data_IF_273331604118
#
_entry.id   IF_273331604118
#
_cell.length_a   1.000
_cell.length_b   1.000
_cell.length_c   1.000
_cell.angle_alpha   90.00
_cell.angle_beta   90.00
_cell.angle_gamma   90.00
#
_symmetry.space_group_name_H-M   'P 1'
#
loop_
_entity.id
_entity.type
_entity.pdbx_description
1 polymer ?
#
# COMPACT_ATOMS: atom_id res chain seq x y z
N UNK A 1 30.73 -25.40 -13.71
CA UNK A 1 29.49 -24.97 -14.01
C UNK A 1 28.76 -23.09 -13.33
N UNK A 2 28.78 -22.46 -14.55
CA UNK A 2 28.72 -21.30 -14.15
C UNK A 2 27.27 -20.65 -13.42
N UNK A 3 27.38 -20.38 -11.99
CA UNK A 3 26.40 -20.07 -10.99
C UNK A 3 25.33 -18.78 -11.92
N UNK A 4 26.06 -18.32 -12.53
CA UNK A 4 25.41 -16.79 -13.20
C UNK A 4 24.01 -17.67 -14.37
N UNK A 5 25.13 -18.89 -14.87
CA UNK A 5 24.17 -19.48 -15.72
C UNK A 5 22.87 -19.96 -15.34
N UNK A 6 23.06 -20.71 -13.94
CA UNK A 6 21.99 -22.07 -13.23
C UNK A 6 20.85 -20.38 -13.04
N UNK A 7 21.22 -19.20 -12.52
CA UNK A 7 20.74 -18.23 -11.93
C UNK A 7 19.40 -17.50 -13.11
N UNK A 8 19.98 -17.18 -14.05
CA UNK A 8 19.31 -17.21 -15.44
C UNK A 8 17.93 -18.30 -15.90
N UNK A 9 18.74 -18.99 -16.12
CA UNK A 9 17.73 -20.16 -16.43
C UNK A 9 16.57 -20.71 -15.50
N UNK A 10 17.16 -20.62 -14.09
CA UNK A 10 15.82 -20.64 -13.05
C UNK A 10 14.97 -19.15 -13.40
N UNK A 11 15.08 -18.26 -13.59
CA UNK A 11 14.57 -17.07 -13.74
C UNK A 11 13.74 -17.12 -15.20
N UNK A 12 14.24 -18.05 -15.60
CA UNK A 12 13.25 -17.80 -17.49
C UNK A 12 12.76 -19.09 -17.07
N UNK A 13 12.71 -19.95 -16.65
CA UNK A 13 11.44 -21.18 -16.26
C UNK A 13 10.66 -20.30 -14.94
N UNK A 14 10.86 -20.00 -14.42
CA UNK A 14 9.86 -18.66 -13.32
C UNK A 14 8.99 -17.60 -14.26
N UNK A 15 9.91 -16.93 -15.08
CA UNK A 15 8.77 -16.37 -15.74
C UNK A 15 8.10 -16.94 -16.42
N UNK A 16 7.81 -18.23 -17.43
CA UNK A 16 7.26 -18.91 -17.89
C UNK A 16 6.10 -19.73 -17.31
N UNK A 17 6.13 -20.09 -16.23
CA UNK A 17 5.59 -20.28 -15.26
C UNK A 17 4.44 -19.46 -15.19
N UNK A 18 4.76 -17.99 -14.90
CA UNK A 18 3.93 -16.81 -14.04
C UNK A 18 3.06 -16.29 -15.80
N UNK A 19 3.61 -16.38 -16.90
CA UNK A 19 3.02 -16.12 -18.44
C UNK A 19 2.07 -17.32 -18.36
N UNK A 20 2.33 -19.16 -18.32
CA UNK A 20 1.09 -19.79 -18.39
C UNK A 20 0.41 -19.68 -17.38
N UNK A 21 0.43 -19.15 -16.18
CA UNK A 21 -0.27 -19.29 -14.84
C UNK A 21 -1.73 -17.80 -15.45
N UNK A 22 -0.79 -16.90 -15.84
CA UNK A 22 -2.09 -15.46 -16.48
C UNK A 22 -2.79 -15.86 -17.78
N UNK A 23 -2.25 -16.62 -18.73
CA UNK A 23 -2.51 -17.85 -19.51
C UNK A 23 -3.60 -18.88 -19.59
N UNK A 24 -3.74 -19.43 -18.42
CA UNK A 24 -4.44 -19.90 -17.62
C UNK A 24 -5.99 -19.73 -17.92
N UNK A 25 -7.03 -20.76 -18.29
CA UNK A 25 -8.34 -20.43 -18.66
C UNK A 25 -8.97 -19.69 -16.94
N UNK A 26 -8.73 -20.40 -16.14
CA UNK A 26 -8.95 -19.69 -14.63
C UNK A 26 -9.06 -17.92 -14.79
N UNK A 27 -7.40 -17.76 -14.88
CA UNK A 27 -7.37 -16.25 -15.68
C UNK A 27 -7.92 -15.28 -16.51
N UNK A 28 -8.25 -15.82 -17.38
CA UNK A 28 -9.19 -15.33 -18.71
C UNK A 28 -10.75 -15.77 -18.56
N UNK A 29 -11.52 -16.20 -17.72
CA UNK A 29 -12.58 -16.37 -17.55
C UNK A 29 -13.56 -14.67 -17.85
N UNK A 30 -14.13 -14.51 -18.53
CA UNK A 30 -14.64 -13.21 -18.95
C UNK A 30 -15.73 -12.33 -17.49
N UNK A 31 -15.50 -11.51 -17.38
CA UNK A 31 -16.31 -11.25 -16.39
C UNK A 31 -17.32 -10.19 -16.96
N UNK A 32 -18.33 -9.86 -16.46
CA UNK A 32 -19.25 -8.81 -16.52
C UNK A 32 -18.97 -7.46 -16.68
N UNK A 33 -19.13 -6.83 -17.83
CA UNK A 33 -18.45 -5.93 -18.17
C UNK A 33 -19.31 -4.48 -16.58
N UNK A 34 -17.82 -4.10 -16.48
CA UNK A 34 -18.25 -2.87 -15.03
C UNK A 34 -19.34 -1.61 -15.62
N UNK A 35 -19.96 -1.58 -15.21
CA UNK A 35 -21.20 -0.38 -15.45
C UNK A 35 -20.60 0.81 -14.60
N UNK A 36 -21.21 1.33 -15.22
CA UNK A 36 -20.38 3.45 -14.96
C UNK A 36 -20.91 3.47 -13.43
N UNK A 37 -21.81 2.93 -12.84
CA UNK A 37 -22.20 3.09 -11.32
C UNK A 37 -21.53 2.28 -10.32
N UNK A 38 -20.79 1.31 -11.27
CA UNK A 38 -19.92 0.59 -10.34
C UNK A 38 -18.41 1.02 -10.04
N UNK A 39 -18.55 2.01 -11.00
CA UNK A 39 -16.62 2.93 -10.60
C UNK A 39 -17.25 3.75 -9.37
N UNK A 40 -16.03 3.74 -8.71
CA UNK A 40 -15.60 3.90 -7.62
C UNK A 40 -15.40 5.76 -7.76
N UNK A 41 -15.07 6.47 -9.19
CA UNK A 41 -15.00 7.69 -9.32
C UNK A 41 -15.23 8.14 -10.60
N UNK A 42 -15.52 9.41 -11.33
CA UNK A 42 -16.34 9.48 -12.28
C UNK A 42 -15.73 11.04 -12.61
N UNK A 43 -15.03 10.85 -13.68
CA UNK A 43 -14.96 12.59 -14.50
C UNK A 43 -16.04 12.99 -15.12
N UNK A 44 -16.20 14.13 -14.02
CA UNK A 44 -17.45 14.81 -14.43
C UNK A 44 -16.97 15.76 -16.04
N UNK A 45 -17.54 15.84 -17.11
CA UNK A 45 -17.28 16.80 -18.27
C UNK A 45 -17.19 18.08 -17.78
N UNK A 46 -16.64 19.17 -18.59
CA UNK A 46 -17.04 20.79 -18.07
C UNK A 46 -17.99 20.69 -18.62
N UNK A 47 -19.35 21.18 -18.17
CA UNK A 47 -20.12 22.08 -18.17
C UNK A 47 -19.78 23.44 -18.58
N UNK A 48 -19.73 24.11 -19.36
CA UNK A 48 -19.65 25.96 -18.93
C UNK A 48 -20.89 26.17 -18.66
N UNK A 49 -20.00 26.29 -17.20
CA UNK A 49 -21.19 27.69 -16.16
C UNK A 49 -20.31 28.48 -15.89
N UNK A 50 -20.32 29.70 -16.19
CA UNK A 50 -20.33 30.54 -15.47
C UNK A 50 -20.74 30.78 -14.07
N UNK A 51 -19.97 30.94 -13.50
CA UNK A 51 -20.40 31.96 -11.95
C UNK A 51 -19.37 31.69 -11.23
N UNK A 52 -18.37 32.83 -10.97
CA UNK A 52 -17.20 33.10 -10.11
C UNK A 52 -18.23 32.96 -8.25
N UNK A 53 -17.20 32.16 -7.30
CA UNK A 53 -17.30 32.11 -6.06
C UNK A 53 -15.81 32.28 -5.39
N UNK A 54 -15.62 33.16 -5.02
CA UNK A 54 -13.96 33.55 -5.03
C UNK A 54 -13.85 32.42 -3.00
N UNK A 55 -13.31 31.72 -3.38
CA UNK A 55 -12.75 31.22 -1.94
C UNK A 55 -10.71 30.37 -2.14
N UNK A 56 -10.25 31.38 -2.49
CA UNK A 56 -8.97 31.03 -2.52
C UNK A 56 -8.61 30.92 -1.33
N UNK A 57 -7.66 29.62 -1.10
CA UNK A 57 -6.69 29.05 -0.62
C UNK A 57 -5.10 29.07 -1.06
N UNK A 58 -4.88 30.61 -0.74
CA UNK A 58 -3.19 31.20 -1.71
C UNK A 58 -2.31 30.44 -0.46
N UNK A 59 -1.13 29.49 -0.63
CA UNK A 59 -0.02 29.75 -0.16
C UNK A 59 0.97 28.13 -0.89
N UNK A 60 1.51 28.29 -1.25
CA UNK A 60 2.48 28.21 -1.56
C UNK A 60 3.46 28.68 -2.78
N UNK A 61 4.18 29.06 -3.54
CA UNK A 61 5.00 29.79 -4.18
C UNK A 61 4.72 28.99 -5.65
N UNK A 62 4.32 30.78 -6.30
CA UNK A 62 4.20 30.87 -7.66
C UNK A 62 5.88 30.49 -8.41
N UNK A 63 6.18 29.41 -8.85
CA UNK A 63 7.23 29.41 -9.76
C UNK A 63 7.04 28.04 -10.93
N UNK A 64 6.48 26.90 -10.32
CA UNK A 64 6.30 25.65 -11.12
C UNK A 64 4.95 25.40 -11.58
N UNK A 65 3.91 25.81 -11.51
CA UNK A 65 2.15 25.72 -12.08
C UNK A 65 2.27 25.57 -13.45
N UNK A 66 2.84 24.52 -13.62
CA UNK A 66 2.01 24.31 -15.30
C UNK A 66 0.62 24.08 -15.20
N UNK A 67 -0.11 24.48 -15.78
CA UNK A 67 -1.33 24.22 -15.74
C UNK A 67 -1.60 22.73 -15.92
N UNK A 68 -2.03 21.76 -15.21
CA UNK A 68 -2.25 20.61 -15.72
C UNK A 68 -3.40 20.32 -16.02
N UNK A 69 -3.48 20.26 -17.29
CA UNK A 69 -4.92 20.40 -17.97
C UNK A 69 -5.34 18.50 -18.13
N UNK A 70 -5.86 18.41 -16.85
CA UNK A 70 -7.17 17.35 -16.68
C UNK A 70 -7.94 17.01 -17.49
N UNK A 71 -7.17 16.75 -19.07
CA UNK A 71 -8.71 16.38 -20.07
C UNK A 71 -9.95 15.18 -20.22
N UNK A 72 -10.38 14.81 -20.45
CA UNK A 72 -11.15 13.68 -20.92
C UNK A 72 -10.65 12.35 -21.40
N UNK A 73 -9.44 12.58 -21.72
CA UNK A 73 -8.31 11.76 -22.33
C UNK A 73 -7.46 10.99 -21.51
N UNK A 74 -7.77 9.61 -20.95
CA UNK A 74 -7.35 8.62 -20.17
C UNK A 74 -5.95 8.73 -20.02
N UNK A 75 -5.26 8.88 -21.17
CA UNK A 75 -3.69 8.47 -22.00
C UNK A 75 -2.84 9.88 -21.06
N UNK A 76 -3.36 11.03 -20.95
CA UNK A 76 -2.75 12.11 -20.36
C UNK A 76 -2.26 11.86 -18.90
N UNK A 77 -3.78 11.33 -18.03
CA UNK A 77 -3.40 11.37 -16.47
C UNK A 77 -2.50 11.05 -15.92
N UNK A 78 -1.48 11.28 -15.15
CA UNK A 78 -0.47 10.20 -14.33
C UNK A 78 -0.88 9.29 -14.04
N UNK A 79 -0.09 7.84 -13.87
CA UNK A 79 -0.39 6.47 -13.75
C UNK A 79 -1.04 6.21 -12.44
N UNK A 80 -1.20 6.84 -11.24
CA UNK A 80 -1.36 7.45 -10.20
C UNK A 80 -3.02 7.49 -10.47
N UNK A 81 -3.65 8.50 -10.80
CA UNK A 81 -4.96 9.03 -11.02
C UNK A 81 -5.38 7.81 -11.90
N UNK A 82 -5.00 7.60 -12.59
CA UNK A 82 -5.48 6.16 -13.94
C UNK A 82 -5.99 5.08 -13.15
N UNK A 83 -4.84 4.41 -12.17
CA UNK A 83 -5.28 3.80 -11.32
C UNK A 83 -6.38 3.80 -10.19
N UNK A 84 -6.74 5.62 -9.92
CA UNK A 84 -7.62 5.37 -8.82
C UNK A 84 -9.27 5.78 -9.95
N UNK A 85 -9.08 5.97 -11.05
CA UNK A 85 -10.21 6.01 -12.00
C UNK A 85 -10.77 4.99 -12.62
N UNK A 86 -9.77 3.57 -12.18
CA UNK A 86 -9.72 2.50 -12.69
C UNK A 86 -10.56 1.37 -11.33
N UNK A 87 -10.57 2.10 -10.32
CA UNK A 87 -11.43 1.59 -9.38
C UNK A 87 -12.75 0.91 -9.20
N UNK A 88 -13.02 -0.22 -9.33
CA UNK A 88 -14.66 -0.33 -9.39
C UNK A 88 -14.94 -1.32 -8.19
N UNK A 89 -16.47 -1.83 -7.97
CA UNK A 89 -17.19 -2.69 -7.06
C UNK A 89 -16.12 -3.66 -6.51
N UNK A 90 -15.65 -4.31 -8.19
CA UNK A 90 -15.33 -5.85 -8.02
C UNK A 90 -13.68 -5.81 -7.65
N UNK A 91 -13.00 -4.53 -7.99
CA UNK A 91 -11.54 -5.04 -8.10
C UNK A 91 -10.86 -3.75 -7.64
N UNK A 92 -9.92 -3.28 -7.41
CA UNK A 92 -9.41 -2.14 -7.30
C UNK A 92 -8.14 -1.80 -8.39
N UNK A 93 -7.50 -2.89 -9.07
CA UNK A 93 -7.33 -2.42 -10.93
C UNK A 93 -7.51 -3.48 -11.46
N UNK A 94 -7.30 -3.98 -13.01
CA UNK A 94 -7.79 -4.76 -13.83
C UNK A 94 -6.46 -6.04 -13.65
N UNK A 95 -7.27 -7.01 -14.29
CA UNK A 95 -6.39 -8.51 -14.67
C UNK A 95 -4.95 -7.90 -15.76
N UNK A 96 -5.75 -7.61 -16.63
CA UNK A 96 -4.94 -6.95 -17.37
C UNK A 96 -4.72 -5.65 -17.34
N UNK A 97 -4.05 -4.88 -16.50
CA UNK A 97 -4.20 -3.59 -16.39
C UNK A 97 -2.72 -3.27 -17.20
N UNK A 98 -3.27 -2.34 -18.38
CA UNK A 98 -2.10 -1.56 -18.86
C UNK A 98 -1.48 -0.54 -18.46
N UNK A 99 -1.99 -0.11 -17.33
CA UNK A 99 -1.62 1.19 -16.63
C UNK A 99 -0.24 0.38 -14.85
N UNK A 100 -0.37 -0.69 -14.91
CA UNK A 100 0.20 -1.36 -13.98
C UNK A 100 2.03 -1.23 -14.01
N UNK A 101 2.14 -1.28 -15.02
CA UNK A 101 3.88 -1.62 -15.28
C UNK A 101 4.25 -0.33 -15.09
N UNK A 102 3.61 0.97 -15.90
CA UNK A 102 4.00 2.59 -15.64
C UNK A 102 3.52 2.79 -14.33
N UNK A 103 2.82 2.73 -13.52
CA UNK A 103 2.85 2.76 -12.38
C UNK A 103 3.58 2.27 -10.91
N UNK A 104 3.44 1.04 -11.37
CA UNK A 104 4.97 0.62 -10.29
C UNK A 104 6.52 1.16 -10.73
N UNK A 105 6.20 1.44 -11.80
CA UNK A 105 7.67 1.96 -12.03
C UNK A 105 7.69 3.30 -11.82
N UNK A 106 6.77 3.84 -12.04
CA UNK A 106 6.66 5.61 -11.51
C UNK A 106 6.91 5.72 -10.01
N UNK A 107 6.50 4.89 -9.19
CA UNK A 107 6.24 4.91 -8.02
C UNK A 107 7.92 4.34 -7.14
N UNK A 108 8.37 3.75 -7.84
CA UNK A 108 9.78 2.89 -7.73
C UNK A 108 10.90 4.28 -8.08
N UNK A 109 10.63 4.93 -9.26
CA UNK A 109 11.81 5.97 -9.40
C UNK A 109 11.61 7.54 -9.10
N UNK A 110 10.16 7.76 -9.18
CA UNK A 110 9.78 8.98 -9.36
C UNK A 110 10.63 9.90 -8.39
N UNK A 111 10.87 11.24 -8.37
CA UNK A 111 11.17 12.20 -7.04
C UNK A 111 10.50 12.32 -6.12
N UNK A 112 11.06 12.14 -4.97
CA UNK A 112 9.93 12.25 -3.54
C UNK A 112 10.09 14.38 -3.47
N UNK A 113 9.19 15.07 -3.24
CA UNK A 113 9.50 16.36 -3.54
C UNK A 113 8.62 16.24 -1.44
N UNK A 114 8.20 15.73 -1.30
CA UNK A 114 7.74 16.15 0.31
C UNK A 114 7.60 14.30 0.98
N UNK A 115 7.92 14.62 2.30
CA UNK A 115 7.57 13.21 3.12
C UNK A 115 7.02 13.87 4.43
N UNK A 116 6.47 13.41 4.85
CA UNK A 116 5.80 13.35 6.26
C UNK A 116 5.67 12.26 6.91
N UNK A 117 5.57 12.13 8.35
CA UNK A 117 5.10 10.83 9.08
C UNK A 117 3.20 10.54 9.16
N UNK A 118 2.75 9.15 8.68
CA UNK A 118 1.57 9.32 9.15
C UNK A 118 1.34 9.38 10.34
N UNK A 119 -0.03 10.63 11.02
CA UNK A 119 -0.15 10.09 12.28
C UNK A 119 -0.92 9.38 12.71
N UNK A 120 -0.87 8.74 14.15
CA UNK A 120 -2.22 8.18 14.80
C UNK A 120 -1.66 6.79 14.63
N UNK A 121 -0.18 6.38 13.66
CA UNK A 121 0.32 5.24 13.36
C UNK A 121 0.53 4.51 14.37
N UNK A 122 0.55 2.85 14.41
CA UNK A 122 0.79 2.08 15.53
C UNK A 122 2.75 2.19 15.57
N UNK A 123 3.21 1.88 13.91
CA UNK A 123 4.60 1.72 13.83
C UNK A 123 5.11 2.87 12.58
N UNK A 124 6.14 3.00 12.56
CA UNK A 124 6.93 4.20 11.55
C UNK A 124 6.21 4.37 10.12
N UNK A 125 5.76 5.20 9.48
CA UNK A 125 5.37 5.26 8.22
C UNK A 125 5.03 6.28 7.90
N UNK A 126 5.78 6.13 6.38
CA UNK A 126 5.49 7.86 5.96
C UNK A 126 4.67 8.12 4.87
N UNK A 127 4.05 9.34 4.26
CA UNK A 127 3.54 9.51 3.23
C UNK A 127 4.78 10.01 2.48
N UNK A 128 5.16 9.49 1.10
CA UNK A 128 5.58 9.93 0.19
C UNK A 128 5.26 11.23 -0.89
N UNK A 129 5.32 12.10 -1.19
CA UNK A 129 4.71 13.11 -2.36
C UNK A 129 5.54 13.03 -3.44
N UNK A 130 5.39 12.64 -4.48
CA UNK A 130 6.21 13.28 -5.90
C UNK A 130 5.63 14.21 -6.53
N UNK A 131 6.68 14.55 -7.69
CA UNK A 131 6.23 15.86 -8.51
C UNK A 131 5.15 15.70 -9.01
N UNK A 132 4.53 15.02 -9.84
CA UNK A 132 2.89 14.82 -10.31
C UNK A 132 2.01 14.78 -9.22
N UNK A 133 2.29 15.21 -8.00
CA UNK A 133 1.06 15.39 -6.59
C UNK A 133 0.25 13.46 -6.66
N UNK A 134 1.24 12.50 -6.73
CA UNK A 134 0.68 11.09 -6.76
C UNK A 134 1.34 10.85 -4.88
N UNK A 135 0.82 10.29 -4.42
CA UNK A 135 1.44 9.93 -3.32
C UNK A 135 1.35 8.11 -2.91
N UNK A 136 2.70 8.11 -1.96
CA UNK A 136 2.84 6.84 -2.09
C UNK A 136 2.83 6.56 -0.10
N UNK A 137 2.57 5.36 0.24
CA UNK A 137 3.13 5.24 1.37
C UNK A 137 3.75 3.95 2.14
N UNK A 138 5.11 4.98 2.43
CA UNK A 138 6.70 4.06 2.73
C UNK A 138 6.07 3.63 4.12
N UNK A 139 6.96 2.31 4.26
CA UNK A 139 7.58 1.40 5.21
C UNK A 139 8.98 1.09 4.94
N UNK A 140 9.12 1.48 6.08
CA UNK A 140 11.00 1.61 6.13
C UNK A 140 11.26 -0.12 6.45
N UNK A 141 12.38 -0.77 5.95
CA UNK A 141 12.92 -2.11 6.51
C UNK A 141 13.51 -1.72 8.25
N UNK A 142 12.57 -2.60 8.98
CA UNK A 142 12.87 -2.61 10.48
C UNK A 142 13.64 -4.00 10.64
N UNK A 143 13.72 -4.79 10.19
CA UNK A 143 14.27 -6.23 10.06
C UNK A 143 14.81 -6.65 9.10
N UNK A 144 16.05 -7.84 9.08
CA UNK A 144 16.79 -8.05 7.89
C UNK A 144 16.21 -9.59 7.22
N UNK A 145 16.50 -9.69 6.53
CA UNK A 145 15.39 -10.56 5.74
C UNK A 145 16.06 -12.51 5.98
N UNK A 146 16.66 -12.91 6.74
CA UNK A 146 17.12 -14.13 7.39
C UNK A 146 16.61 -14.04 8.74
N UNK A 147 16.01 -12.69 9.38
CA UNK A 147 15.63 -12.82 10.97
C UNK A 147 13.93 -13.05 10.60
N UNK A 148 13.99 -14.18 11.75
CA UNK A 148 12.03 -14.70 12.31
C UNK A 148 11.97 -13.52 13.33
N UNK A 149 10.68 -13.85 13.23
CA UNK A 149 10.44 -12.81 14.16
C UNK A 149 10.26 -14.19 15.42
N UNK A 150 10.56 -13.60 16.86
CA UNK A 150 10.63 -14.33 18.21
C UNK A 150 9.36 -15.54 18.20
N UNK A 151 9.54 -16.21 18.91
CA UNK A 151 8.68 -17.53 18.93
C UNK A 151 7.57 -17.09 20.27
N UNK A 152 8.21 -16.16 21.29
CA UNK A 152 7.77 -15.75 22.15
C UNK A 152 6.60 -14.21 22.05
N UNK A 153 7.17 -13.87 20.89
CA UNK A 153 6.33 -12.41 21.49
C UNK A 153 4.73 -12.52 20.53
N UNK A 154 4.17 -11.86 21.24
CA UNK A 154 2.40 -11.40 20.81
C UNK A 154 2.35 -10.89 19.43
N UNK A 155 1.63 -11.48 18.98
CA UNK A 155 1.53 -11.12 17.42
C UNK A 155 0.83 -9.47 17.19
N UNK A 156 0.72 -8.79 18.09
CA UNK A 156 0.29 -7.57 18.46
C UNK A 156 1.70 -6.56 18.75
N UNK A 157 2.96 -7.30 19.04
CA UNK A 157 4.36 -6.47 19.06
C UNK A 157 5.18 -7.05 18.31
N UNK A 158 4.33 -7.82 16.95
CA UNK A 158 5.04 -7.88 15.38
C UNK A 158 5.63 -6.94 14.95
N UNK A 159 6.76 -6.80 13.92
CA UNK A 159 7.07 -5.68 13.74
C UNK A 159 6.41 -5.62 11.76
N UNK A 160 5.91 -4.59 11.62
CA UNK A 160 5.27 -4.22 10.08
C UNK A 160 6.89 -4.32 8.86
N UNK A 161 6.86 -5.11 8.35
CA UNK A 161 7.90 -5.35 7.51
C UNK A 161 7.40 -4.66 5.89
N UNK A 162 8.51 -4.31 5.92
CA UNK A 162 8.36 -4.07 4.36
C UNK A 162 7.97 -4.93 3.02
N UNK A 163 9.09 -6.06 3.26
CA UNK A 163 8.86 -7.35 2.72
C UNK A 163 7.74 -7.82 2.44
N UNK A 164 6.88 -7.77 3.59
CA UNK A 164 5.14 -8.32 3.54
C UNK A 164 4.39 -7.83 2.87
N UNK A 165 4.69 -6.56 2.82
CA UNK A 165 3.74 -5.29 1.78
C UNK A 165 3.82 -5.51 0.35
N UNK A 166 5.46 -5.74 -0.08
CA UNK A 166 5.63 -6.01 -1.27
C UNK A 166 4.88 -7.35 -1.93
N UNK A 167 5.15 -8.67 -0.90
CA UNK A 167 4.76 -9.87 -1.02
C UNK A 167 3.23 -10.15 -1.32
N UNK A 168 2.51 -9.30 0.18
CA UNK A 168 1.09 -9.40 0.07
C UNK A 168 0.85 -8.85 -2.14
N UNK A 169 1.17 -7.63 -1.93
CA UNK A 169 0.69 -7.17 -3.52
C UNK A 169 0.59 -8.40 -4.77
N UNK A 170 1.71 -9.12 -4.51
CA UNK A 170 1.87 -9.94 -5.82
C UNK A 170 1.30 -11.12 -5.10
N UNK A 171 1.04 -11.57 -3.93
CA UNK A 171 0.23 -13.00 -3.63
C UNK A 171 -0.96 -12.52 -3.96
N UNK A 172 -1.69 -11.39 -3.21
CA UNK A 172 -2.72 -10.90 -3.80
C UNK A 172 -3.64 -10.69 -5.30
N UNK A 173 -2.68 -10.41 -6.62
CA UNK A 173 -2.21 -10.37 -7.82
C UNK A 173 -2.66 -11.80 -8.20
N UNK A 174 -1.36 -12.60 -7.68
CA UNK A 174 -1.60 -14.21 -8.19
C UNK A 174 -2.51 -14.92 -8.17
N UNK A 175 -3.28 -14.95 -6.72
CA UNK A 175 -4.69 -15.41 -6.49
C UNK A 175 -5.74 -15.28 -6.82
N UNK A 176 -5.71 -13.80 -7.70
CA UNK A 176 -6.61 -13.51 -8.29
C UNK A 176 -7.71 -12.18 -7.65
N UNK A 177 -7.01 -12.18 -6.52
CA UNK A 177 -8.23 -11.33 -5.73
C UNK A 177 -8.24 -10.02 -6.10
N UNK A 178 -7.35 -9.52 -5.86
CA UNK A 178 -7.30 -7.83 -6.61
C UNK A 178 -7.86 -6.75 -5.78
N UNK A 179 -6.94 -7.15 -4.52
CA UNK A 179 -7.65 -6.14 -3.32
C UNK A 179 -7.03 -5.28 -2.76
N UNK A 180 -5.41 -5.80 -2.66
CA UNK A 180 -4.70 -5.23 -2.41
C UNK A 180 -3.77 -3.72 -3.00
N UNK A 181 -3.44 -2.71 -2.75
CA UNK A 181 -2.64 -1.43 -3.49
C UNK A 181 -1.40 -1.60 -4.33
N UNK A 182 -1.15 -1.35 -5.27
CA UNK A 182 0.14 -1.40 -5.61
C UNK A 182 1.28 -1.18 -4.70
N UNK A 183 1.90 -2.32 -4.50
CA UNK A 183 3.51 -1.78 -3.60
C UNK A 183 4.56 -2.21 -4.20
N UNK A 184 5.27 -1.42 -4.15
CA UNK A 184 7.19 -1.92 -4.65
C UNK A 184 7.95 -1.37 -3.88
N UNK A 185 9.31 -2.36 -3.97
CA UNK A 185 10.03 -1.76 -3.32
C UNK A 185 11.33 -0.80 -3.89
N UNK A 186 11.54 0.03 -2.89
CA UNK A 186 12.65 1.54 -3.41
C UNK A 186 13.60 1.28 -2.69
N UNK A 187 15.02 1.75 -3.03
CA UNK A 187 15.98 2.20 -2.23
C UNK A 187 15.59 3.92 -1.68
N UNK A 188 15.83 4.09 -0.71
CA UNK A 188 15.43 5.47 -0.61
C UNK A 188 16.63 6.14 -0.04
N UNK A 189 17.32 7.41 -0.52
CA UNK A 189 18.20 8.09 0.30
C UNK A 189 17.70 8.83 1.60
N UNK A 190 17.74 8.48 2.31
CA UNK A 190 17.34 9.25 3.74
C UNK A 190 17.13 10.76 3.95
N UNK A 191 18.45 11.44 3.44
CA UNK A 191 18.79 12.21 3.25
C UNK A 191 18.02 13.26 2.53
N UNK A 192 18.25 13.08 1.12
CA UNK A 192 17.50 13.63 -0.32
C UNK A 192 15.89 13.64 -0.21
N UNK A 193 15.54 12.35 -0.04
CA UNK A 193 14.22 12.04 -0.11
C UNK A 193 13.40 12.07 1.02
N UNK A 194 13.65 12.29 2.31
CA UNK A 194 13.52 12.95 3.57
C UNK A 194 13.26 13.44 4.40
N UNK A 195 14.52 13.33 4.99
CA UNK A 195 15.40 14.32 5.62
C UNK A 195 15.32 16.22 5.15
N UNK A 196 15.78 16.39 3.92
CA UNK A 196 15.72 17.44 3.54
C UNK A 196 14.52 18.13 2.48
N UNK A 197 13.45 16.95 2.50
CA UNK A 197 11.97 17.65 2.01
C UNK A 197 11.06 17.37 2.81
N UNK A 198 10.86 17.04 3.69
CA UNK A 198 9.64 16.97 5.09
C UNK A 198 9.76 18.11 5.65
N UNK A 199 8.33 18.88 5.78
CA UNK A 199 7.92 19.85 6.79
C UNK A 199 7.11 19.29 7.85
N UNK A 200 7.37 18.14 8.43
CA UNK A 200 6.64 17.85 9.57
C UNK A 200 8.14 17.91 10.23
N UNK A 201 7.74 19.23 11.17
CA UNK A 201 8.44 19.13 12.48
C UNK A 201 9.11 18.17 13.82
N UNK A 202 7.68 17.38 13.53
CA UNK A 202 8.15 16.15 14.56
C UNK A 202 9.39 15.35 13.94
N UNK A 203 9.11 14.63 12.61
CA UNK A 203 9.63 14.12 11.91
C UNK A 203 11.54 14.23 12.20
N UNK A 204 11.32 15.89 11.47
CA UNK A 204 12.73 16.07 11.38
C UNK A 204 13.12 16.46 12.32
N UNK A 205 13.16 16.38 13.79
CA UNK A 205 14.15 16.75 15.13
C UNK A 205 14.37 15.36 15.59
N UNK A 206 13.99 14.31 14.78
CA UNK A 206 13.86 12.69 14.80
C UNK A 206 15.26 11.87 14.50
N UNK A 207 16.13 12.89 13.62
CA UNK A 207 17.09 12.77 12.77
C UNK A 207 18.78 12.71 13.53
N UNK A 208 19.74 11.50 13.18
CA UNK A 208 20.74 11.77 13.72
C UNK A 208 21.67 11.23 12.88
N UNK A 209 22.74 11.15 13.18
CA UNK A 209 24.16 10.71 12.89
C UNK A 209 24.57 9.20 13.72
N UNK A 210 24.15 7.87 13.19
CA UNK A 210 25.25 6.82 14.41
C UNK A 210 26.54 6.69 14.18
N UNK A 211 27.09 5.95 15.24
CA UNK A 211 28.63 6.03 15.75
C UNK A 211 29.18 6.07 14.24
N UNK A 212 28.46 4.92 13.47
CA UNK A 212 29.50 4.44 12.15
C UNK A 212 29.15 5.87 11.19
N UNK A 213 28.35 6.79 11.37
CA UNK A 213 28.76 7.63 10.17
C UNK A 213 26.91 7.58 9.32
N UNK A 214 26.25 6.24 9.79
CA UNK A 214 24.87 6.56 8.63
C UNK A 214 23.70 7.35 9.02
N UNK A 215 22.89 7.96 8.79
CA UNK A 215 21.86 8.87 8.71
C UNK A 215 20.91 8.02 9.37
N UNK A 216 20.06 8.17 10.38
CA UNK A 216 19.07 7.32 10.74
C UNK A 216 17.87 8.59 11.45
N UNK A 217 17.04 7.66 11.41
CA UNK A 217 15.54 8.41 12.28
C UNK A 217 14.56 7.45 12.81
N UNK A 218 13.94 7.79 13.89
CA UNK A 218 13.31 6.97 14.66
C UNK A 218 11.37 7.55 14.49
N UNK A 219 11.14 8.76 14.07
CA UNK A 219 9.90 9.63 14.07
C UNK A 219 9.04 9.43 15.31
N UNK A 220 7.50 9.32 15.39
CA UNK A 220 6.81 9.66 16.27
C UNK A 220 5.38 8.94 15.97
N UNK A 221 5.53 7.68 17.02
CA UNK A 221 4.54 6.19 17.15
C UNK A 221 4.87 5.99 18.33
N UNK A 222 3.50 5.03 18.25
CA UNK A 222 3.21 4.09 19.59
C UNK A 222 4.62 3.38 19.89
N UNK A 223 4.82 2.29 18.64
CA UNK A 223 5.66 0.92 18.98
C UNK A 223 6.91 1.55 18.09
N UNK A 224 7.86 1.19 18.45
CA UNK A 224 9.32 1.39 17.61
C UNK A 224 9.70 2.38 17.40
N UNK A 225 9.29 3.45 17.91
CA UNK A 225 9.89 4.91 17.85
C UNK A 225 10.26 5.41 18.49
N UNK A 226 11.77 5.37 19.24
CA UNK A 226 12.84 5.81 19.90
C UNK A 226 14.74 5.37 19.33
N UNK A 227 15.13 6.12 19.75
CA UNK A 227 16.88 5.68 19.02
C UNK A 227 16.76 4.35 19.21
N UNK A 228 16.78 3.73 19.79
CA UNK A 228 16.94 2.49 19.79
C UNK A 228 16.30 1.68 19.66
N UNK A 229 15.28 2.27 18.26
CA UNK A 229 14.75 1.45 17.38
C UNK A 229 14.76 2.12 16.15
N UNK A 230 15.70 3.08 15.84
CA UNK A 230 15.76 3.91 14.94
C UNK A 230 16.18 3.37 13.23
N UNK A 231 15.69 3.29 12.08
CA UNK A 231 15.82 3.04 11.08
C UNK A 231 16.93 4.06 10.62
N UNK A 232 17.62 3.36 9.22
CA UNK A 232 19.30 3.80 9.39
C UNK A 232 19.53 3.39 7.24
N UNK A 233 19.72 4.44 7.25
CA UNK A 233 20.13 3.83 5.94
C UNK A 233 22.32 3.65 5.66
N UNK A 234 22.53 3.09 5.00
CA UNK A 234 23.54 2.11 4.59
C UNK A 234 24.87 2.50 3.37
N UNK A 235 25.34 4.01 3.34
CA UNK A 235 25.33 4.56 4.74
C UNK A 235 23.67 5.79 4.82
N UNK A 236 23.46 6.18 3.61
CA UNK A 236 22.31 6.65 3.32
C UNK A 236 21.25 6.06 2.57
N UNK A 237 21.46 5.06 1.97
CA UNK A 237 20.39 4.18 0.83
C UNK A 237 19.65 3.58 1.80
N UNK A 238 18.55 3.61 2.27
CA UNK A 238 17.30 2.38 3.14
C UNK A 238 16.26 1.73 2.10
N UNK A 239 16.19 0.44 2.17
CA UNK A 239 15.44 -0.29 1.60
C UNK A 239 14.30 0.18 2.08
N UNK A 240 13.24 0.28 1.48
CA UNK A 240 11.60 0.58 1.84
C UNK A 240 10.22 -0.24 0.62
N UNK A 241 9.27 -0.33 1.40
CA UNK A 241 8.73 -0.90 0.55
C UNK A 241 7.00 0.79 0.17
N UNK A 242 7.06 1.20 -1.08
CA UNK A 242 6.20 2.18 -1.33
C UNK A 242 4.78 1.89 -1.97
N UNK A 243 3.50 1.64 -1.10
CA UNK A 243 2.45 1.46 -1.19
C UNK A 243 1.59 2.33 -2.20
N UNK A 244 1.24 2.55 -3.33
CA UNK A 244 0.35 3.69 -3.83
C UNK A 244 -1.11 4.09 -2.87
N UNK A 245 -1.24 5.44 -2.48
CA UNK A 245 -2.33 5.54 -2.10
C UNK A 245 -3.70 5.80 -2.42
N UNK A 246 -4.47 5.12 -1.72
CA UNK A 246 -6.10 4.90 -1.91
C UNK A 246 -6.62 6.58 -2.35
N UNK A 247 -7.27 6.63 -2.94
CA UNK A 247 -8.23 8.30 -2.82
C UNK A 247 -8.33 8.66 -1.78
N UNK A 248 -8.24 9.69 -1.82
CA UNK A 248 -8.57 10.53 -0.53
C UNK A 248 -9.87 10.46 0.57
N UNK A 249 -10.03 10.47 1.63
CA UNK A 249 -11.57 10.31 2.21
C UNK A 249 -12.08 10.60 1.89
N UNK A 250 -12.15 12.25 1.06
CA UNK A 250 -13.04 13.33 1.41
C UNK A 250 -13.58 12.42 -0.19
N UNK A 251 -12.83 12.53 -1.28
CA UNK A 251 -13.43 11.74 -2.76
C UNK A 251 -14.35 10.38 -2.28
N UNK A 252 -13.71 9.36 -1.66
CA UNK A 252 -14.11 7.99 -1.42
C UNK A 252 -14.47 7.78 0.03
N UNK A 253 -14.84 7.93 0.61
CA UNK A 253 -15.46 8.06 1.84
C UNK A 253 -14.93 6.27 2.06
N UNK A 254 -14.32 5.58 3.19
CA UNK A 254 -14.30 4.26 3.26
C UNK A 254 -14.69 4.03 4.75
N UNK A 255 -15.40 2.45 4.71
CA UNK A 255 -16.11 1.93 6.31
C UNK A 255 -15.20 1.31 6.37
N UNK A 256 -15.03 1.38 7.89
CA UNK A 256 -13.87 0.01 8.79
C UNK A 256 -14.83 -1.05 9.18
N UNK A 257 -14.73 -2.09 9.08
CA UNK A 257 -15.37 -2.54 9.66
C UNK A 257 -14.43 -4.19 10.83
N UNK A 258 -14.94 -4.29 12.19
CA UNK A 258 -14.28 -5.08 12.88
C UNK A 258 -14.69 -6.31 12.36
N UNK A 259 -13.17 -6.87 12.43
CA UNK A 259 -13.46 -8.74 12.19
C UNK A 259 -14.15 -9.33 12.90
N UNK A 260 -14.61 -10.57 12.78
CA UNK A 260 -15.59 -11.58 13.90
C UNK A 260 -14.69 -12.42 14.42
N UNK A 261 -13.44 -12.31 13.69
CA UNK A 261 -12.07 -13.38 13.92
C UNK A 261 -11.46 -12.48 14.87
N UNK A 262 -11.19 -11.02 14.82
CA UNK A 262 -10.46 -10.24 15.99
C UNK A 262 -9.92 -11.04 17.14
N UNK A 263 -8.26 -11.30 17.22
CA UNK A 263 -8.14 -11.96 18.35
C UNK A 263 -8.47 -10.51 19.27
N UNK A 264 -8.15 -11.01 20.50
CA UNK A 264 -8.58 -10.22 21.85
C UNK A 264 -7.36 -9.14 22.24
N UNK A 265 -6.28 -9.08 21.35
CA UNK A 265 -5.32 -8.46 21.79
C UNK A 265 -4.63 -7.88 23.40
N UNK A 266 -5.29 -9.50 23.46
CA UNK A 266 -4.80 -9.63 25.39
C UNK A 266 -3.58 -10.52 25.75
N UNK A 267 -2.83 -10.76 26.44
CA UNK A 267 -1.94 -11.70 27.01
C UNK A 267 -2.36 -12.46 27.76
N UNK A 268 -3.86 -12.52 28.59
CA UNK A 268 -4.51 -13.04 29.55
C UNK A 268 -6.14 -13.33 28.88
N UNK A 269 -6.68 -12.92 28.02
CA UNK A 269 -7.78 -13.06 27.35
C UNK A 269 -7.93 -13.73 25.89
N UNK A 270 -8.93 -14.95 26.35
CA UNK A 270 -8.94 -15.60 24.91
C UNK A 270 -10.38 -14.61 24.32
N UNK A 271 -10.41 -14.47 22.92
CA UNK A 271 -11.40 -14.39 22.20
C UNK A 271 -12.19 -15.10 22.14
N UNK A 272 -13.48 -14.65 21.99
CA UNK A 272 -15.00 -15.63 21.70
C UNK A 272 -14.63 -17.24 20.73
N UNK A 273 -14.41 -16.64 19.74
CA UNK A 273 -14.25 -17.51 18.94
C UNK A 273 -12.74 -18.83 19.10
N UNK A 274 -12.29 -18.44 19.80
CA UNK A 274 -11.26 -19.30 20.24
C UNK A 274 -11.46 -20.57 21.54
N UNK A 275 -12.84 -20.12 22.12
CA UNK A 275 -13.56 -20.63 22.99
C UNK A 275 -15.10 -21.84 22.53
N UNK A 276 -15.32 -21.20 21.05
CA UNK A 276 -16.63 -21.47 20.78
C UNK A 276 -16.45 -22.20 19.36
N UNK A 277 -16.28 -23.30 19.41
CA UNK A 277 -16.36 -23.84 17.85
C UNK A 277 -17.35 -23.87 16.57
N UNK A 278 -18.47 -23.39 17.67
CA UNK A 278 -19.92 -23.06 16.93
C UNK A 278 -19.67 -21.72 16.24
N UNK A 279 -18.65 -21.24 16.54
CA UNK A 279 -19.31 -19.41 16.90
C UNK A 279 -19.32 -18.66 14.81
N UNK A 280 -19.01 -19.41 14.09
CA UNK A 280 -19.40 -18.86 12.70
C UNK A 280 -20.80 -19.19 12.58
N UNK A 281 -21.50 -20.29 13.21
CA UNK A 281 -22.98 -20.11 13.21
C UNK A 281 -23.79 -19.09 13.34
N UNK A 282 -23.12 -18.15 14.35
CA UNK A 282 -23.81 -17.30 15.14
C UNK A 282 -22.97 -16.06 14.04
N UNK A 283 -22.01 -15.68 13.35
CA UNK A 283 -21.79 -14.89 12.67
C UNK A 283 -22.55 -14.59 11.52
N UNK A 284 -22.60 -15.93 10.63
CA UNK A 284 -23.29 -15.96 9.40
C UNK A 284 -25.02 -15.56 9.85
N UNK A 285 -25.62 -15.28 10.64
CA UNK A 285 -26.79 -14.67 11.03
C UNK A 285 -26.86 -12.69 11.50
N UNK A 286 -25.47 -12.24 11.65
CA UNK A 286 -25.36 -11.49 12.28
C UNK A 286 -24.81 -10.59 10.79
N UNK A 287 -26.16 -9.41 11.09
CA UNK A 287 -24.84 -8.79 9.90
C UNK A 287 -24.03 -7.81 9.96
N UNK A 288 -23.09 -7.14 8.80
CA UNK A 288 -23.36 -7.48 7.27
C UNK A 288 -22.95 -8.82 7.19
N UNK A 289 -22.39 -10.31 7.63
CA UNK A 289 -21.87 -11.30 7.08
C UNK A 289 -23.28 -12.44 6.75
N UNK A 290 -24.33 -12.00 7.05
CA UNK A 290 -26.01 -12.78 6.72
C UNK A 290 -26.37 -11.88 5.37
N UNK A 291 -25.36 -11.29 4.85
CA UNK A 291 -26.27 -11.10 3.31
C UNK A 291 -24.64 -10.37 2.16
N UNK A 292 -25.16 -10.96 0.91
CA UNK A 292 -24.55 -10.97 -0.39
C UNK A 292 -22.96 -11.38 -0.57
N UNK A 293 -21.99 -11.29 -0.79
CA UNK A 293 -20.54 -11.89 -0.78
C UNK A 293 -19.95 -11.15 0.72
N UNK A 294 -20.40 -10.84 1.42
CA UNK A 294 -19.54 -10.17 3.03
C UNK A 294 -18.71 -11.53 3.25
N UNK A 295 -19.51 -12.62 3.85
CA UNK A 295 -18.92 -14.10 4.57
C UNK A 295 -17.96 -14.80 3.48
N UNK A 296 -17.87 -14.36 2.35
CA UNK A 296 -16.81 -14.95 1.46
C UNK A 296 -16.12 -14.21 0.98
N UNK A 297 -15.77 -12.95 0.68
CA UNK A 297 -14.71 -11.72 0.56
C UNK A 297 -13.90 -12.03 1.92
N UNK A 298 -14.51 -12.13 3.27
CA UNK A 298 -14.16 -12.61 4.20
C UNK A 298 -13.42 -13.94 4.53
N UNK A 299 -13.78 -14.79 3.57
CA UNK A 299 -13.09 -16.36 3.21
C UNK A 299 -11.61 -15.76 2.54
N UNK A 300 -11.81 -14.96 1.48
CA UNK A 300 -10.43 -14.75 0.64
C UNK A 300 -9.48 -14.10 1.69
N UNK A 301 -10.16 -12.84 2.53
CA UNK A 301 -9.21 -12.63 3.01
C UNK A 301 -8.78 -13.46 4.34
N UNK A 302 -9.00 -14.01 4.80
CA UNK A 302 -8.29 -15.25 5.62
C UNK A 302 -7.79 -15.97 5.00
N UNK A 303 -7.33 -16.62 3.75
CA UNK A 303 -6.96 -17.57 2.94
C UNK A 303 -6.25 -16.37 2.94
N UNK A 304 -5.75 -15.55 2.41
CA UNK A 304 -4.56 -14.48 2.23
C UNK A 304 -3.65 -14.55 3.46
N UNK A 305 -4.51 -14.14 4.87
CA UNK A 305 -3.88 -13.85 5.69
C UNK A 305 -3.39 -15.11 6.30
N UNK A 306 -3.86 -16.24 6.09
CA UNK A 306 -2.73 -17.34 6.64
C UNK A 306 -1.85 -17.91 5.54
N UNK A 307 -1.58 -17.81 4.28
CA UNK A 307 -0.73 -17.55 3.71
C UNK A 307 0.45 -16.47 3.89
N UNK A 308 0.45 -15.79 4.38
CA UNK A 308 1.24 -14.53 4.67
C UNK A 308 1.44 -14.82 6.15
N UNK A 309 1.02 -15.57 7.28
CA UNK A 309 1.09 -15.81 8.36
C UNK A 309 0.35 -13.98 9.37
N UNK A 310 -0.13 -13.63 8.15
CA UNK A 310 -0.76 -11.85 9.41
C UNK A 310 -2.12 -12.04 9.82
#
# INVERSE_FOLDING_TARGET
MDVSSVTERSLESDRRKMEALFDHALYNMPGPPVPEEDRLLKVKPRVHSSDKSSQMWASVTEEDNEDIRWNSSSDSHPPWLRFHLGISRWQLFAHRDQNMATLTQQIATQKVVSAVQKSGGTQLKLVMTFKNYGQALLKPMKQERDEETNHNLYYFSDFERHNAEIAAFHLDRVLGFRRIPPVVGRLVDVVEEIKDVTTDRKLARTFFTSPVGSVCFYGQCSYYCSTEHAVCGRPRLMEASLGVMLPDLSLAPRRTWRSPWRRSYSRSKKAKWETDPDYCSSVKKTPPYNKGTRLLDFMDLVILDFLMST
#
